data_IF_638191433567
#
_entry.id   IF_638191433567
#
_cell.length_a   1.000
_cell.length_b   1.000
_cell.length_c   1.000
_cell.angle_alpha   90.00
_cell.angle_beta   90.00
_cell.angle_gamma   90.00
#
_symmetry.space_group_name_H-M   'P 1'
#
loop_
_entity.id
_entity.type
_entity.pdbx_description
1 polymer ?
#
# COMPACT_ATOMS: atom_id res chain seq x y z
N UNK A 1 33.58 3.47 13.15
CA UNK A 1 32.82 3.54 11.74
C UNK A 1 31.42 5.31 12.55
N UNK A 2 30.98 5.59 11.39
CA UNK A 2 29.35 6.53 11.87
C UNK A 2 28.85 4.96 11.87
N UNK A 3 27.44 5.00 12.66
CA UNK A 3 26.54 4.37 12.65
C UNK A 3 25.74 4.14 11.27
N UNK A 4 25.72 5.29 10.83
CA UNK A 4 25.20 5.52 9.11
C UNK A 4 25.88 4.44 8.67
N UNK A 5 27.33 4.63 8.24
CA UNK A 5 28.05 3.68 7.15
C UNK A 5 27.61 2.16 7.49
N UNK A 6 27.77 1.90 8.66
CA UNK A 6 27.45 0.35 9.35
C UNK A 6 25.99 -0.36 8.84
N UNK A 7 24.86 1.05 8.72
CA UNK A 7 23.34 1.05 8.37
C UNK A 7 23.67 0.55 7.01
N UNK A 8 24.05 1.20 6.24
CA UNK A 8 24.34 1.55 4.95
C UNK A 8 25.06 -0.17 4.42
N UNK A 9 25.42 -0.36 4.64
CA UNK A 9 26.68 -1.71 4.53
C UNK A 9 25.74 -2.83 4.34
N UNK A 10 25.16 -2.76 5.94
CA UNK A 10 23.66 -3.74 6.25
C UNK A 10 22.25 -3.61 5.48
N UNK A 11 21.94 -2.59 5.31
CA UNK A 11 20.96 -2.41 4.00
C UNK A 11 21.20 -2.77 3.13
N UNK A 12 22.35 -2.46 1.84
CA UNK A 12 23.02 -3.42 0.84
C UNK A 12 23.22 -4.76 0.20
N UNK A 13 23.77 -4.93 1.96
CA UNK A 13 23.48 -6.99 2.01
C UNK A 13 22.38 -7.26 2.01
N UNK A 14 21.48 -6.90 2.68
CA UNK A 14 20.07 -7.24 2.57
C UNK A 14 19.04 -6.94 1.07
N UNK A 15 19.59 -6.48 0.18
CA UNK A 15 19.24 -5.47 -0.85
C UNK A 15 18.10 -4.73 -0.24
N UNK A 16 18.43 -4.06 0.08
CA UNK A 16 17.19 -2.75 0.86
C UNK A 16 18.05 -1.77 0.90
N UNK A 17 17.04 -0.93 -0.31
CA UNK A 17 17.03 0.73 -0.48
C UNK A 17 17.30 1.24 1.23
N UNK A 18 18.75 1.85 1.00
CA UNK A 18 18.62 2.63 2.44
C UNK A 18 18.60 4.12 1.81
N UNK A 19 18.31 5.07 2.91
CA UNK A 19 17.72 6.20 2.48
C UNK A 19 18.66 7.52 2.93
N UNK A 20 19.99 8.09 2.87
CA UNK A 20 21.02 8.90 3.50
C UNK A 20 20.36 10.08 3.97
N UNK A 21 19.51 9.95 4.88
CA UNK A 21 19.43 11.06 5.53
C UNK A 21 19.92 11.96 6.50
N UNK A 22 21.04 11.50 7.06
CA UNK A 22 22.18 11.73 7.38
C UNK A 22 23.04 13.58 7.08
N UNK A 23 23.26 13.26 5.75
CA UNK A 23 24.02 14.02 5.46
C UNK A 23 23.54 16.11 5.04
N UNK A 24 21.60 15.70 5.65
CA UNK A 24 21.15 16.82 5.47
C UNK A 24 20.49 17.62 6.66
N UNK A 25 21.32 16.57 7.89
CA UNK A 25 21.13 17.22 9.46
C UNK A 25 22.15 17.55 10.13
N UNK A 26 23.06 17.67 9.07
CA UNK A 26 24.80 17.61 10.26
C UNK A 26 24.85 18.98 9.69
N UNK A 27 26.13 19.82 9.93
CA UNK A 27 26.21 21.16 9.64
C UNK A 27 27.57 20.31 8.54
N UNK A 28 28.48 21.80 8.14
CA UNK A 28 29.82 21.40 7.23
C UNK A 28 30.56 20.57 7.70
N UNK A 29 30.61 20.50 9.32
CA UNK A 29 31.67 19.47 9.61
C UNK A 29 31.51 18.07 10.07
N UNK A 30 30.22 17.85 9.67
CA UNK A 30 29.50 16.35 10.08
C UNK A 30 29.04 16.24 11.36
N UNK A 31 28.93 17.32 12.56
CA UNK A 31 28.27 17.53 13.67
C UNK A 31 26.95 17.82 13.88
N UNK A 32 26.49 17.42 14.67
CA UNK A 32 24.72 17.53 14.60
C UNK A 32 24.38 19.48 14.93
N UNK A 33 23.65 19.30 13.98
CA UNK A 33 23.53 20.59 14.21
C UNK A 33 21.77 21.22 14.66
N UNK A 34 21.23 21.65 15.71
CA UNK A 34 19.30 21.61 15.65
C UNK A 34 18.95 22.83 14.62
N UNK A 35 19.47 23.50 14.22
CA UNK A 35 19.25 24.61 13.34
C UNK A 35 20.15 23.92 11.88
N UNK A 36 19.44 23.96 10.77
CA UNK A 36 19.35 24.30 9.20
C UNK A 36 18.82 24.46 8.13
N UNK A 37 19.27 24.08 6.66
CA UNK A 37 18.02 24.82 5.73
C UNK A 37 16.68 23.92 5.43
N UNK A 38 15.55 24.71 5.49
CA UNK A 38 14.97 23.71 5.66
C UNK A 38 14.74 23.82 4.33
N UNK A 39 13.41 22.80 3.74
CA UNK A 39 13.43 22.31 2.33
C UNK A 39 13.35 23.71 1.48
N UNK A 40 12.98 24.37 1.27
CA UNK A 40 12.50 26.14 1.02
C UNK A 40 14.07 26.82 1.26
N UNK A 41 15.17 25.71 1.84
CA UNK A 41 16.68 26.96 1.60
C UNK A 41 16.77 27.43 2.96
N UNK A 42 15.40 28.05 3.92
CA UNK A 42 15.56 28.79 4.88
C UNK A 42 15.89 28.48 6.11
N UNK A 43 16.81 28.94 6.99
CA UNK A 43 17.84 28.84 7.65
C UNK A 43 16.24 28.45 8.75
N UNK A 44 15.78 27.52 9.14
CA UNK A 44 14.93 26.96 10.52
C UNK A 44 14.79 25.67 11.34
N UNK A 45 14.52 25.78 13.09
CA UNK A 45 15.12 24.83 13.35
C UNK A 45 14.42 23.47 12.91
N UNK A 46 15.28 22.29 13.15
CA UNK A 46 15.38 21.09 12.32
C UNK A 46 15.09 20.67 13.21
N UNK A 47 15.60 20.44 14.86
CA UNK A 47 15.57 19.38 15.85
C UNK A 47 14.91 19.94 16.87
N UNK A 48 14.23 19.36 17.73
CA UNK A 48 13.81 20.13 19.10
C UNK A 48 14.79 20.24 20.08
N UNK A 49 14.49 20.56 21.04
CA UNK A 49 15.27 21.03 22.51
C UNK A 49 16.00 19.60 22.93
N UNK A 50 15.31 18.30 22.66
CA UNK A 50 15.51 17.02 23.20
C UNK A 50 16.95 16.54 22.47
N UNK A 51 16.70 16.87 21.29
CA UNK A 51 18.05 16.38 20.27
C UNK A 51 17.67 15.30 19.69
N UNK A 52 16.47 14.53 19.94
CA UNK A 52 15.97 13.29 19.24
C UNK A 52 15.24 13.61 18.38
N UNK A 53 13.79 14.53 18.69
CA UNK A 53 12.52 14.50 18.09
C UNK A 53 12.90 15.42 16.67
N UNK A 54 12.34 15.54 15.62
CA UNK A 54 12.26 16.75 15.22
C UNK A 54 10.93 17.54 15.00
N UNK A 55 11.37 18.65 14.59
CA UNK A 55 10.42 19.69 14.04
C UNK A 55 9.60 20.05 13.61
N UNK A 56 8.13 20.13 12.60
CA UNK A 56 7.46 20.50 11.74
C UNK A 56 8.26 20.32 10.38
N UNK A 57 8.96 21.72 10.32
CA UNK A 57 9.77 21.83 9.22
C UNK A 57 11.16 20.76 9.23
N UNK A 58 11.52 19.83 10.08
CA UNK A 58 12.63 18.86 10.37
C UNK A 58 11.78 17.50 9.32
N UNK A 59 10.55 17.31 9.78
CA UNK A 59 9.96 16.39 9.37
C UNK A 59 9.59 16.36 7.72
N UNK A 60 9.24 17.72 7.29
CA UNK A 60 9.19 17.90 5.93
C UNK A 60 10.65 17.23 5.54
N UNK A 61 11.51 18.22 5.70
CA UNK A 61 13.09 18.14 5.40
C UNK A 61 13.14 16.60 5.15
N UNK A 62 12.66 16.20 6.22
CA UNK A 62 13.05 14.26 6.05
C UNK A 62 12.13 13.48 5.17
N UNK A 63 10.97 14.05 5.23
CA UNK A 63 10.23 13.61 4.49
C UNK A 63 10.56 13.49 2.54
N UNK A 64 10.92 14.42 2.43
CA UNK A 64 11.82 15.19 1.04
C UNK A 64 13.16 14.47 0.83
N UNK A 65 13.56 13.54 1.47
CA UNK A 65 14.72 12.82 1.41
C UNK A 65 14.06 11.43 1.06
N UNK A 66 13.24 10.83 1.72
CA UNK A 66 12.58 9.95 1.57
C UNK A 66 11.59 9.55 0.32
N UNK A 67 11.33 11.00 0.08
CA UNK A 67 10.11 10.71 -0.85
C UNK A 67 11.54 10.88 -2.62
N UNK A 68 12.31 10.90 -2.55
CA UNK A 68 13.53 10.75 -3.48
C UNK A 68 13.49 9.47 -3.44
N UNK A 69 14.12 8.80 -2.71
CA UNK A 69 13.86 7.20 -2.97
C UNK A 69 12.48 6.42 -3.35
N UNK A 70 12.00 6.68 -2.79
CA UNK A 70 10.46 6.28 -3.08
C UNK A 70 9.97 6.71 -4.42
N UNK A 71 10.41 7.86 -4.65
CA UNK A 71 10.04 7.93 -5.83
C UNK A 71 11.10 7.22 -7.46
N UNK A 72 12.24 7.55 -6.66
CA UNK A 72 13.25 6.41 -7.52
C UNK A 72 12.82 5.20 -7.97
N UNK A 73 12.39 4.37 -6.68
CA UNK A 73 11.57 2.81 -6.33
C UNK A 73 10.78 2.97 -7.30
N UNK A 74 9.84 3.97 -7.10
CA UNK A 74 8.32 3.44 -8.44
C UNK A 74 8.57 4.12 -9.40
N UNK A 75 9.45 4.92 -10.14
CA UNK A 75 10.05 5.25 -11.40
C UNK A 75 10.59 4.29 -12.38
N UNK A 76 11.58 3.55 -11.28
CA UNK A 76 11.91 2.23 -11.73
C UNK A 76 11.05 1.75 -12.01
N UNK A 77 10.26 1.17 -13.09
CA UNK A 77 9.32 -0.08 -13.15
C UNK A 77 10.73 -1.39 -13.06
N UNK A 78 10.73 -2.11 -12.31
CA UNK A 78 11.01 -3.53 -12.19
C UNK A 78 11.49 -3.68 -13.51
N UNK A 79 12.10 -3.41 -14.33
CA UNK A 79 12.69 -4.62 -15.91
C UNK A 79 12.60 -5.87 -15.48
N UNK A 80 12.43 -6.56 -15.43
CA UNK A 80 12.26 -8.13 -15.18
C UNK A 80 12.44 -8.76 -13.56
N UNK A 81 11.60 -8.69 -13.04
CA UNK A 81 11.33 -9.97 -12.40
C UNK A 81 11.16 -11.19 -13.20
N UNK A 82 12.20 -11.33 -13.55
CA UNK A 82 12.14 -12.56 -14.43
C UNK A 82 11.14 -13.69 -13.72
N UNK A 83 9.88 -14.30 -14.14
CA UNK A 83 8.89 -14.70 -13.26
C UNK A 83 9.27 -15.55 -12.27
N UNK A 84 8.73 -15.17 -10.65
CA UNK A 84 9.42 -15.81 -9.72
C UNK A 84 8.57 -17.33 -10.00
N UNK A 85 8.84 -18.22 -10.60
CA UNK A 85 7.98 -19.59 -10.18
C UNK A 85 8.22 -19.85 -8.47
N UNK A 86 7.28 -19.92 -7.94
CA UNK A 86 6.77 -20.55 -6.78
C UNK A 86 7.69 -22.22 -7.05
N UNK A 87 8.10 -22.80 -5.87
CA UNK A 87 8.28 -23.97 -6.20
C UNK A 87 6.82 -24.56 -6.50
N UNK A 88 6.59 -25.44 -7.47
CA UNK A 88 5.51 -25.33 -7.85
C UNK A 88 4.90 -25.44 -9.27
N UNK A 89 5.72 -24.08 -10.15
CA UNK A 89 5.38 -23.94 -11.35
C UNK A 89 3.85 -22.58 -11.39
N UNK A 90 3.61 -22.39 -10.14
CA UNK A 90 2.56 -21.62 -10.39
C UNK A 90 2.92 -20.02 -10.58
N UNK A 91 2.73 -19.43 -11.20
CA UNK A 91 2.69 -17.59 -11.64
C UNK A 91 2.23 -17.27 -9.96
N UNK A 92 3.06 -16.30 -9.76
CA UNK A 92 2.84 -15.40 -8.59
C UNK A 92 1.68 -14.02 -9.21
N UNK A 93 0.90 -13.99 -8.69
CA UNK A 93 -0.13 -12.86 -9.03
C UNK A 93 0.45 -11.37 -8.52
N UNK A 94 1.05 -10.78 -9.36
CA UNK A 94 1.50 -9.35 -9.10
C UNK A 94 -0.03 -8.19 -9.07
N UNK A 95 -0.28 -7.71 -7.88
CA UNK A 95 -1.26 -6.92 -7.44
C UNK A 95 -1.16 -5.59 -8.04
N UNK A 96 -0.17 -5.31 -8.81
CA UNK A 96 0.18 -4.04 -9.62
C UNK A 96 0.09 -4.08 -11.25
N UNK A 97 -0.52 -5.31 -11.34
CA UNK A 97 -0.73 -4.95 -13.34
C UNK A 97 -2.36 -5.08 -13.13
N UNK A 98 -2.24 -3.67 -13.90
CA UNK A 98 -4.30 -3.19 -14.85
C UNK A 98 -4.60 -4.36 -14.95
N UNK A 99 -6.10 -4.01 -15.31
CA UNK A 99 -7.15 -5.13 -15.39
C UNK A 99 -7.40 -6.04 -15.68
N UNK A 100 -5.97 -7.00 -15.98
CA UNK A 100 -6.12 -8.36 -16.60
C UNK A 100 -6.32 -8.74 -15.71
N UNK A 101 -6.28 -8.96 -14.72
CA UNK A 101 -6.32 -9.98 -13.61
C UNK A 101 -7.53 -10.18 -12.93
N UNK A 102 -8.36 -8.79 -13.16
CA UNK A 102 -10.35 -9.26 -12.65
C UNK A 102 -10.85 -9.90 -13.13
N UNK A 103 -10.71 -9.92 -14.49
CA UNK A 103 -11.91 -11.21 -15.19
C UNK A 103 -11.23 -12.87 -14.56
N UNK A 104 -10.21 -13.18 -13.90
CA UNK A 104 -10.03 -14.91 -13.62
C UNK A 104 -10.36 -14.77 -12.27
N UNK A 105 -10.82 -13.56 -11.20
CA UNK A 105 -11.32 -13.93 -9.99
C UNK A 105 -12.99 -13.83 -9.97
N UNK A 106 -13.64 -14.10 -11.44
CA UNK A 106 -14.82 -14.26 -11.03
C UNK A 106 -15.65 -15.96 -11.96
N UNK A 107 -14.68 -16.65 -11.57
CA UNK A 107 -15.02 -18.51 -11.90
C UNK A 107 -15.33 -18.78 -13.07
N UNK A 108 -15.12 -18.15 -14.00
CA UNK A 108 -15.10 -18.42 -15.70
C UNK A 108 -14.54 -19.25 -16.25
N UNK A 109 -14.60 -20.88 -15.79
CA UNK A 109 -13.83 -21.66 -16.74
C UNK A 109 -14.30 -21.59 -18.38
N UNK A 110 -13.51 -20.94 -19.29
CA UNK A 110 -13.61 -20.94 -20.74
C UNK A 110 -13.04 -20.24 -21.40
N UNK A 111 -11.86 -20.31 -22.86
CA UNK A 111 -11.39 -19.75 -23.55
C UNK A 111 -12.66 -18.38 -24.10
N UNK A 112 -12.13 -17.10 -23.95
CA UNK A 112 -12.84 -15.57 -23.83
C UNK A 112 -12.82 -15.58 -25.32
N UNK A 113 -14.20 -16.06 -26.03
CA UNK A 113 -14.51 -15.21 -27.09
C UNK A 113 -14.86 -13.94 -26.52
N UNK A 114 -14.24 -13.10 -27.65
CA UNK A 114 -14.74 -11.45 -27.37
C UNK A 114 -16.08 -11.09 -28.02
N UNK A 115 -16.66 -11.46 -26.81
CA UNK A 115 -18.33 -10.56 -27.43
C UNK A 115 -18.57 -9.14 -26.57
N UNK A 116 -18.62 -8.43 -28.16
CA UNK A 116 -19.01 -6.88 -27.48
C UNK A 116 -20.34 -6.74 -27.04
N UNK A 117 -20.34 -6.19 -25.74
CA UNK A 117 -20.86 -6.04 -24.67
C UNK A 117 -22.53 -5.37 -25.62
N UNK A 118 -23.38 -5.44 -25.73
CA UNK A 118 -24.44 -4.72 -25.95
C UNK A 118 -25.01 -4.34 -24.42
N UNK A 119 -24.56 -3.13 -24.05
CA UNK A 119 -25.44 -2.29 -22.97
C UNK A 119 -26.90 -3.04 -22.98
N UNK A 120 -27.23 -3.82 -21.90
CA UNK A 120 -28.19 -4.32 -21.42
C UNK A 120 -28.69 -2.99 -20.43
N UNK A 121 -29.74 -2.66 -20.41
CA UNK A 121 -30.09 -1.17 -19.33
C UNK A 121 -30.20 -2.41 -18.22
N UNK A 122 -29.84 -1.49 -16.93
CA UNK A 122 -30.33 -2.10 -15.74
C UNK A 122 -31.33 -2.25 -15.12
N UNK A 123 -31.78 -3.50 -14.96
CA UNK A 123 -33.22 -3.79 -14.39
C UNK A 123 -33.20 -2.30 -13.27
N UNK A 124 -34.06 -1.96 -12.53
CA UNK A 124 -34.24 -1.35 -11.13
C UNK A 124 -34.37 -2.18 -10.03
N UNK A 125 -33.12 -2.00 -9.15
CA UNK A 125 -33.04 -2.74 -8.34
C UNK A 125 -34.05 -2.80 -7.15
N UNK A 126 -35.09 -4.06 -7.58
CA UNK A 126 -36.26 -3.65 -6.82
C UNK A 126 -36.15 -4.41 -5.40
N UNK A 127 -36.60 -4.10 -4.28
CA UNK A 127 -36.87 -4.86 -3.16
C UNK A 127 -35.68 -3.79 -1.77
N UNK A 128 -35.24 -4.76 -1.61
CA UNK A 128 -34.31 -5.06 0.04
C UNK A 128 -32.73 -4.38 -0.48
N UNK A 129 -32.49 -4.80 -1.62
CA UNK A 129 -31.30 -4.00 -1.83
C UNK A 129 -31.18 -2.16 -2.39
N UNK A 130 -32.30 -1.59 -3.61
CA UNK A 130 -32.98 -0.44 -3.06
C UNK A 130 -33.18 0.41 -1.59
N UNK A 131 -32.89 -0.32 -0.39
CA UNK A 131 -33.25 0.15 0.99
C UNK A 131 -31.96 0.08 1.47
N UNK A 132 -31.09 -0.92 1.24
CA UNK A 132 -29.89 -0.50 1.93
C UNK A 132 -28.78 0.39 1.49
N UNK A 133 -29.16 0.63 -0.02
CA UNK A 133 -28.20 1.84 -0.58
C UNK A 133 -28.87 3.11 -0.49
N UNK A 134 -29.99 3.55 -0.17
CA UNK A 134 -30.88 4.32 0.44
C UNK A 134 -30.70 4.71 1.38
N UNK A 135 -31.25 4.30 2.45
CA UNK A 135 -31.48 4.33 4.02
C UNK A 135 -30.50 3.39 4.77
N UNK A 136 -29.35 2.98 4.38
CA UNK A 136 -28.44 2.01 4.86
C UNK A 136 -28.87 1.26 5.86
N UNK A 137 -30.33 0.50 5.84
CA UNK A 137 -30.46 0.19 6.74
C UNK A 137 -29.83 -1.85 6.23
N UNK A 138 -28.97 -2.49 7.30
CA UNK A 138 -28.54 -3.78 7.36
C UNK A 138 -29.48 -5.11 6.80
N UNK A 139 -29.69 -5.56 5.75
CA UNK A 139 -30.04 -7.02 5.29
C UNK A 139 -29.87 -7.48 6.00
N UNK A 140 -31.02 -8.01 6.08
CA UNK A 140 -31.29 -9.62 7.45
C UNK A 140 -30.08 -10.82 6.97
N UNK A 141 -29.39 -10.97 8.13
CA UNK A 141 -28.56 -12.02 8.42
C UNK A 141 -29.16 -13.23 7.99
N UNK A 142 -28.80 -13.91 6.80
CA UNK A 142 -28.75 -15.56 6.50
C UNK A 142 -27.40 -16.24 7.49
N UNK A 143 -28.13 -17.72 7.74
CA UNK A 143 -26.96 -18.33 8.81
C UNK A 143 -25.65 -18.55 7.63
N UNK A 144 -24.40 -18.76 8.26
CA UNK A 144 -23.35 -19.04 7.44
C UNK A 144 -22.98 -18.06 6.42
N UNK A 145 -23.26 -16.88 5.73
CA UNK A 145 -23.10 -15.61 5.26
C UNK A 145 -22.25 -14.60 6.07
N UNK A 146 -21.08 -14.19 5.24
CA UNK A 146 -20.26 -13.06 5.71
C UNK A 146 -20.79 -11.76 6.89
N UNK A 147 -22.03 -12.11 6.54
CA UNK A 147 -22.76 -10.78 7.40
C UNK A 147 -23.42 -11.31 8.61
N UNK A 148 -23.46 -12.46 8.80
CA UNK A 148 -23.71 -12.96 10.41
C UNK A 148 -22.94 -13.04 11.19
N UNK A 149 -23.11 -11.54 12.30
CA UNK A 149 -22.34 -11.94 13.26
C UNK A 149 -23.14 -12.25 14.86
N UNK A 150 -24.31 -13.08 14.34
CA UNK A 150 -24.58 -13.70 15.76
C UNK A 150 -24.12 -14.66 16.49
N UNK A 151 -23.90 -14.40 16.90
CA UNK A 151 -23.27 -15.70 18.62
C UNK A 151 -24.47 -15.92 19.92
N UNK A 152 -23.96 -16.84 20.15
CA UNK A 152 -23.80 -18.22 19.42
C UNK A 152 -24.48 -18.65 18.53
N UNK A 153 -23.82 -19.14 17.19
CA UNK A 153 -24.07 -19.73 16.24
C UNK A 153 -25.46 -20.36 15.98
N UNK A 154 -26.46 -19.95 15.61
CA UNK A 154 -27.58 -20.68 15.37
C UNK A 154 -27.48 -21.79 14.82
N UNK A 155 -27.60 -23.56 15.27
CA UNK A 155 -27.81 -24.59 14.42
C UNK A 155 -28.76 -24.19 12.88
N UNK A 156 -28.07 -24.02 11.69
CA UNK A 156 -29.08 -24.11 11.06
C UNK A 156 -30.25 -25.23 11.11
N UNK A 157 -31.82 -24.50 10.46
CA UNK A 157 -32.64 -25.03 10.58
C UNK A 157 -32.34 -26.07 9.20
N UNK A 158 -32.40 -27.93 9.79
CA UNK A 158 -32.23 -28.76 8.47
C UNK A 158 -33.61 -28.70 7.54
N UNK A 159 -33.88 -28.15 6.48
CA UNK A 159 -34.52 -28.09 5.98
C UNK A 159 -34.56 -29.59 5.26
N UNK A 160 -36.04 -30.10 4.78
CA UNK A 160 -35.90 -31.13 3.94
C UNK A 160 -35.81 -31.32 2.52
#
# INVERSE_FOLDING_TARGET
EKLNDVLRTHAARAGLTFAPVWDGFVDEEGKFAPFGAAVDGQRRRLRLNDGVRFTKAGARKLAFFAEKDITRLLAEPKADAPGLVGPGGRPVLSLTDGPRGAAMLSGGAGPAQVIPAAASPAAPLAGEAARVLRDGAPLAAVPGRADDYSWPPKSAPSQP
#
